data_IF_527414112514
#
_entry.id   IF_527414112514
#
_cell.length_a   1.000
_cell.length_b   1.000
_cell.length_c   1.000
_cell.angle_alpha   90.00
_cell.angle_beta   90.00
_cell.angle_gamma   90.00
#
_symmetry.space_group_name_H-M   'P 1'
#
loop_
_entity.id
_entity.type
_entity.pdbx_description
1 polymer ?
#
# COMPACT_ATOMS: atom_id res chain seq x y z
N UNK A 1 23.75 34.39 62.65
CA UNK A 1 22.28 33.87 62.45
C UNK A 1 22.30 31.83 61.81
N UNK A 2 23.21 31.38 62.54
CA UNK A 2 22.55 30.13 63.34
C UNK A 2 21.99 29.42 62.71
N UNK A 3 21.91 28.65 62.17
CA UNK A 3 21.27 27.18 61.93
C UNK A 3 20.98 26.31 63.49
N UNK A 4 20.09 25.48 63.61
CA UNK A 4 20.02 24.17 62.93
C UNK A 4 18.58 23.27 63.50
N UNK A 5 17.87 22.68 62.83
CA UNK A 5 18.20 21.58 63.36
C UNK A 5 17.20 20.74 62.48
N UNK A 6 17.95 19.16 62.67
CA UNK A 6 17.43 17.39 62.43
C UNK A 6 16.83 16.76 63.13
N UNK A 7 15.86 16.03 62.30
CA UNK A 7 15.66 14.24 63.08
C UNK A 7 15.06 13.69 61.80
N UNK A 8 15.84 12.92 61.13
CA UNK A 8 15.93 11.34 61.70
C UNK A 8 14.60 10.65 62.96
N UNK A 9 15.00 9.62 62.94
CA UNK A 9 14.49 8.36 61.96
C UNK A 9 13.92 6.95 62.80
N UNK A 10 13.92 5.76 62.23
CA UNK A 10 13.66 4.64 63.18
C UNK A 10 12.66 3.43 62.11
N UNK A 11 13.26 2.66 61.36
CA UNK A 11 13.93 1.25 61.42
C UNK A 11 12.70 0.38 62.10
N UNK A 12 12.46 -0.41 61.21
CA UNK A 12 12.82 -1.91 62.22
C UNK A 12 12.72 -3.48 61.07
N UNK A 13 13.22 -4.38 61.00
CA UNK A 13 13.27 -5.45 60.32
C UNK A 13 13.13 -6.51 60.99
N UNK A 14 12.48 -7.21 60.86
CA UNK A 14 12.38 -8.71 61.34
C UNK A 14 12.41 -10.14 60.63
N UNK A 15 13.02 -11.27 60.87
CA UNK A 15 13.72 -12.21 60.51
C UNK A 15 12.91 -13.71 60.17
N UNK A 16 13.41 -14.04 59.24
CA UNK A 16 13.16 -15.61 58.80
C UNK A 16 12.51 -16.70 59.80
N UNK A 17 12.15 -17.58 58.46
CA UNK A 17 11.63 -19.11 58.92
C UNK A 17 11.58 -19.65 57.40
N UNK A 18 12.36 -21.07 57.81
CA UNK A 18 11.96 -22.05 56.56
C UNK A 18 10.97 -23.17 57.20
N UNK A 19 10.65 -23.40 55.91
CA UNK A 19 9.85 -25.01 55.64
C UNK A 19 9.84 -25.54 54.65
N UNK A 20 10.50 -26.55 54.54
CA UNK A 20 9.73 -27.78 53.32
C UNK A 20 8.40 -28.68 53.74
N UNK A 21 8.01 -28.97 53.33
CA UNK A 21 7.66 -30.33 52.60
C UNK A 21 6.94 -30.85 51.35
N UNK A 22 7.71 -32.01 50.56
CA UNK A 22 7.36 -32.58 50.36
C UNK A 22 6.04 -32.72 48.84
N UNK A 23 6.44 -33.81 47.75
CA UNK A 23 6.24 -33.58 46.17
C UNK A 23 4.92 -34.56 46.33
N UNK A 24 4.40 -34.10 45.14
CA UNK A 24 3.27 -35.04 44.46
C UNK A 24 3.72 -35.57 43.32
N UNK A 25 3.76 -36.76 43.06
CA UNK A 25 3.96 -38.01 41.71
C UNK A 25 2.85 -37.35 40.77
N UNK A 26 3.50 -36.97 39.54
CA UNK A 26 2.63 -36.49 38.23
C UNK A 26 2.78 -37.87 37.09
N UNK A 27 2.29 -38.64 37.06
CA UNK A 27 2.23 -39.62 35.90
C UNK A 27 1.99 -39.11 34.80
N UNK A 28 2.58 -39.82 33.58
CA UNK A 28 3.31 -39.39 32.46
C UNK A 28 1.51 -39.21 31.66
N UNK A 29 1.98 -37.50 30.64
CA UNK A 29 1.03 -37.33 29.74
C UNK A 29 2.08 -37.84 28.26
N UNK A 30 1.62 -38.83 27.85
CA UNK A 30 2.20 -39.38 26.66
C UNK A 30 1.82 -37.82 25.76
N UNK A 31 2.86 -37.38 25.08
CA UNK A 31 2.69 -36.41 24.03
C UNK A 31 2.27 -36.96 22.35
N UNK A 32 1.03 -36.87 22.14
CA UNK A 32 0.38 -37.51 20.50
C UNK A 32 1.37 -36.92 19.33
N UNK A 33 1.32 -38.05 19.00
CA UNK A 33 2.22 -37.98 17.34
C UNK A 33 2.75 -36.54 16.57
N UNK A 34 4.13 -36.63 16.74
CA UNK A 34 4.72 -36.02 15.79
C UNK A 34 4.20 -36.45 14.53
N UNK A 35 3.57 -35.67 13.85
CA UNK A 35 3.18 -35.43 12.23
C UNK A 35 4.29 -35.26 11.54
N UNK A 36 5.27 -36.01 10.81
CA UNK A 36 6.09 -36.10 10.29
C UNK A 36 5.62 -35.72 9.17
N UNK A 37 5.34 -34.60 8.52
CA UNK A 37 5.32 -33.77 7.32
C UNK A 37 6.80 -33.58 6.53
N UNK A 38 6.63 -34.58 5.76
CA UNK A 38 7.82 -35.46 4.66
C UNK A 38 8.05 -33.86 3.90
N UNK A 39 8.92 -33.58 3.32
CA UNK A 39 9.34 -32.81 2.68
C UNK A 39 9.03 -33.00 1.09
N UNK A 40 8.00 -33.05 0.66
CA UNK A 40 7.82 -33.20 -0.93
C UNK A 40 8.97 -32.68 -1.79
N UNK A 41 9.98 -32.78 -1.48
CA UNK A 41 11.22 -32.66 -3.13
C UNK A 41 10.89 -32.41 -4.29
N UNK A 42 10.34 -31.21 -4.92
CA UNK A 42 10.37 -31.06 -6.14
C UNK A 42 11.59 -31.07 -7.12
N UNK A 43 11.67 -32.61 -7.72
CA UNK A 43 12.38 -32.71 -8.80
C UNK A 43 12.34 -31.41 -9.92
N UNK A 44 13.36 -30.30 -9.60
CA UNK A 44 13.90 -29.36 -10.76
C UNK A 44 14.97 -29.78 -11.64
N UNK A 45 13.68 -30.60 -12.72
CA UNK A 45 14.93 -31.50 -13.80
C UNK A 45 14.84 -30.04 -14.95
N UNK A 46 15.61 -30.00 -14.71
CA UNK A 46 16.33 -28.93 -15.78
C UNK A 46 15.51 -29.38 -17.42
N UNK A 47 14.77 -28.78 -17.71
CA UNK A 47 14.20 -28.40 -19.61
C UNK A 47 15.05 -28.10 -20.24
N UNK A 48 15.95 -29.36 -20.64
CA UNK A 48 16.54 -29.07 -21.74
C UNK A 48 15.58 -28.75 -23.37
N UNK A 49 15.38 -27.40 -23.62
CA UNK A 49 14.80 -27.24 -25.00
C UNK A 49 15.59 -27.92 -25.76
N UNK A 50 14.85 -29.46 -26.19
CA UNK A 50 15.09 -29.68 -27.38
C UNK A 50 13.36 -30.28 -27.89
N UNK A 51 12.73 -29.66 -28.82
CA UNK A 51 11.30 -30.13 -29.42
C UNK A 51 11.85 -31.44 -29.96
N UNK A 52 10.30 -32.33 -30.19
CA UNK A 52 10.23 -33.78 -30.50
C UNK A 52 10.09 -34.12 -31.82
N UNK A 53 9.99 -33.02 -32.93
CA UNK A 53 9.22 -32.46 -34.04
C UNK A 53 10.38 -32.74 -35.13
N UNK A 54 10.95 -33.93 -36.59
CA UNK A 54 11.82 -33.39 -37.25
C UNK A 54 11.73 -32.32 -38.62
N UNK A 55 10.18 -31.72 -38.59
CA UNK A 55 10.57 -30.62 -38.79
C UNK A 55 8.99 -29.60 -38.91
N UNK A 56 9.87 -29.01 -37.80
CA UNK A 56 9.05 -27.48 -37.20
C UNK A 56 9.58 -26.53 -37.08
N UNK A 57 9.91 -25.79 -38.37
CA UNK A 57 10.55 -24.30 -38.48
C UNK A 57 10.29 -23.71 -37.09
N UNK A 58 11.15 -23.66 -36.16
CA UNK A 58 11.06 -22.58 -35.41
C UNK A 58 10.58 -21.42 -35.68
N UNK A 59 9.16 -20.98 -34.93
CA UNK A 59 8.58 -19.81 -35.03
C UNK A 59 9.74 -18.66 -34.98
N UNK A 60 10.24 -18.09 -35.65
CA UNK A 60 10.97 -17.14 -35.05
C UNK A 60 9.82 -16.27 -34.23
N UNK A 61 10.23 -15.69 -33.38
CA UNK A 61 9.35 -15.06 -32.28
C UNK A 61 9.10 -13.43 -33.14
N UNK A 62 8.49 -13.38 -33.98
CA UNK A 62 7.69 -11.99 -34.43
C UNK A 62 7.66 -11.17 -33.74
N UNK A 63 8.96 -10.20 -33.63
CA UNK A 63 9.28 -8.91 -33.22
C UNK A 63 8.12 -8.62 -32.43
N UNK A 64 8.21 -8.87 -30.79
CA UNK A 64 7.55 -8.30 -29.77
C UNK A 64 7.15 -6.81 -30.11
N UNK A 65 6.16 -6.64 -30.48
CA UNK A 65 5.95 -5.03 -30.56
C UNK A 65 6.54 -4.47 -29.41
N UNK A 66 7.08 -3.69 -29.74
CA UNK A 66 8.01 -2.73 -28.59
C UNK A 66 6.86 -2.69 -27.49
N UNK A 67 6.96 -2.89 -26.65
CA UNK A 67 5.81 -2.69 -25.26
C UNK A 67 6.05 -1.80 -25.01
N UNK A 68 5.04 -0.93 -25.56
CA UNK A 68 4.15 0.72 -26.15
C UNK A 68 4.54 1.37 -24.79
N UNK A 69 5.66 1.84 -24.27
CA UNK A 69 6.35 2.84 -23.70
C UNK A 69 4.74 3.90 -23.48
N UNK A 70 4.06 3.25 -22.09
CA UNK A 70 3.33 4.57 -21.91
C UNK A 70 3.69 5.85 -21.44
N UNK A 71 4.10 6.51 -22.71
CA UNK A 71 5.48 7.93 -22.54
C UNK A 71 4.51 8.93 -22.87
N UNK A 72 3.35 8.96 -23.88
CA UNK A 72 2.92 9.98 -24.64
C UNK A 72 0.99 10.02 -23.94
N UNK A 73 0.92 11.28 -23.24
CA UNK A 73 -0.31 11.45 -22.79
C UNK A 73 -1.37 11.10 -24.16
N UNK A 74 -2.71 10.29 -23.50
CA UNK A 74 -3.40 10.57 -24.77
C UNK A 74 -4.58 12.31 -25.02
N UNK A 75 -4.28 12.30 -26.33
CA UNK A 75 -5.03 13.62 -26.81
C UNK A 75 -6.50 12.95 -26.22
N UNK A 76 -6.91 13.92 -25.55
CA UNK A 76 -9.07 14.10 -25.09
C UNK A 76 -8.88 15.60 -25.54
N UNK A 77 -10.66 15.03 -25.48
CA UNK A 77 -11.03 16.58 -25.50
C UNK A 77 -11.06 17.41 -24.50
N UNK A 78 -11.51 18.40 -24.08
CA UNK A 78 -11.73 19.54 -23.08
C UNK A 78 -12.49 19.13 -22.23
N UNK A 79 -13.63 18.85 -22.54
CA UNK A 79 -14.83 18.44 -22.02
C UNK A 79 -14.56 17.05 -22.11
N UNK A 80 -14.50 16.37 -22.45
CA UNK A 80 -14.21 14.76 -21.50
C UNK A 80 -12.90 14.89 -20.59
N UNK A 81 -11.75 15.92 -20.62
CA UNK A 81 -11.00 15.75 -19.67
C UNK A 81 -11.87 16.47 -18.31
N UNK A 82 -12.66 16.84 -18.48
CA UNK A 82 -13.70 18.01 -17.44
C UNK A 82 -14.49 16.61 -16.64
N UNK A 83 -14.81 15.88 -17.33
CA UNK A 83 -16.03 14.82 -16.61
C UNK A 83 -14.97 14.03 -16.25
N UNK A 84 -13.69 13.05 -16.99
CA UNK A 84 -12.94 12.44 -16.36
C UNK A 84 -12.32 12.99 -15.21
N UNK A 85 -11.96 14.46 -15.04
CA UNK A 85 -11.08 14.78 -13.90
C UNK A 85 -12.23 14.98 -12.74
N UNK A 86 -13.07 15.41 -13.40
CA UNK A 86 -14.38 15.46 -11.99
C UNK A 86 -14.92 14.60 -11.64
N UNK A 87 -15.09 13.92 -12.09
CA UNK A 87 -15.51 12.08 -11.80
C UNK A 87 -14.06 11.83 -10.83
N UNK A 88 -13.00 11.64 -11.16
CA UNK A 88 -12.35 10.91 -10.15
C UNK A 88 -11.55 12.15 -8.95
N UNK A 89 -11.72 13.50 -9.29
CA UNK A 89 -11.79 14.04 -8.09
C UNK A 89 -12.45 13.71 -7.07
N UNK A 90 -14.14 13.88 -7.13
CA UNK A 90 -15.48 13.64 -6.37
C UNK A 90 -15.11 12.18 -5.86
N UNK A 91 -14.56 10.83 -6.43
CA UNK A 91 -13.97 10.11 -5.84
C UNK A 91 -13.12 9.96 -4.65
N UNK A 92 -11.91 10.58 -4.81
CA UNK A 92 -11.08 10.72 -4.43
C UNK A 92 -11.39 11.43 -2.94
N UNK A 93 -12.51 12.61 -3.20
CA UNK A 93 -13.07 13.65 -1.89
C UNK A 93 -13.95 12.78 -1.12
N UNK A 94 -14.41 11.51 -1.63
CA UNK A 94 -15.44 10.09 -0.83
C UNK A 94 -14.38 9.60 -0.04
N UNK A 95 -13.61 9.24 -0.97
CA UNK A 95 -12.32 8.31 -0.08
C UNK A 95 -11.44 9.08 1.01
N UNK A 96 -11.27 10.42 0.67
CA UNK A 96 -10.69 11.19 1.78
C UNK A 96 -11.71 11.66 2.91
N UNK A 97 -13.04 12.16 2.91
CA UNK A 97 -13.94 11.69 3.88
C UNK A 97 -14.16 10.92 4.62
N UNK A 98 -14.07 9.59 4.31
CA UNK A 98 -14.18 8.27 4.67
C UNK A 98 -12.84 7.94 5.51
N UNK A 99 -11.51 8.46 5.14
CA UNK A 99 -10.51 8.52 6.21
C UNK A 99 -10.36 9.50 7.04
N UNK A 100 -11.00 10.68 6.87
CA UNK A 100 -11.10 11.44 7.95
C UNK A 100 -11.89 11.01 9.29
N UNK A 101 -13.16 10.32 8.47
CA UNK A 101 -14.12 9.76 9.83
C UNK A 101 -13.24 8.52 10.29
N UNK A 102 -12.32 7.66 9.85
CA UNK A 102 -11.42 6.99 10.69
C UNK A 102 -10.47 6.85 11.42
N UNK A 103 -10.34 8.37 11.27
CA UNK A 103 -8.64 9.07 12.02
C UNK A 103 -9.08 10.63 12.11
N UNK A 104 -8.97 10.54 13.73
CA UNK A 104 -9.43 11.77 14.38
C UNK A 104 -8.14 12.99 14.02
N UNK A 105 -8.38 14.11 13.39
CA UNK A 105 -7.11 15.20 12.65
C UNK A 105 -6.80 15.19 11.62
N UNK A 106 -7.82 14.90 10.57
CA UNK A 106 -7.43 14.51 9.00
C UNK A 106 -8.86 15.40 8.85
N UNK A 107 -8.21 16.73 8.47
CA UNK A 107 -9.14 17.24 7.83
C UNK A 107 -8.94 17.63 5.72
N UNK A 108 -10.18 17.70 5.59
CA UNK A 108 -10.33 17.95 4.07
C UNK A 108 -11.07 18.88 3.42
N UNK A 109 -11.09 19.40 2.66
CA UNK A 109 -11.59 20.59 1.98
C UNK A 109 -11.27 20.64 0.19
N UNK A 110 -12.58 20.37 -0.26
CA UNK A 110 -12.47 20.57 -1.40
C UNK A 110 -13.15 22.12 -2.36
N UNK A 111 -12.48 22.61 -2.96
CA UNK A 111 -13.17 23.77 -3.27
C UNK A 111 -12.44 24.64 -5.13
N UNK A 112 -13.06 24.59 -6.16
CA UNK A 112 -12.94 25.11 -7.66
C UNK A 112 -12.06 23.73 -8.07
N UNK A 113 -12.21 22.31 -7.69
CA UNK A 113 -10.91 21.86 -8.43
C UNK A 113 -9.55 21.42 -7.82
N UNK A 114 -10.07 22.25 -6.14
CA UNK A 114 -8.86 21.91 -5.58
C UNK A 114 -8.71 21.25 -3.90
N UNK A 115 -8.16 19.79 -3.94
CA UNK A 115 -8.63 19.21 -3.25
C UNK A 115 -7.66 19.11 -2.30
N UNK A 116 -7.73 19.80 -0.82
CA UNK A 116 -6.73 19.68 0.22
C UNK A 116 -7.42 18.40 1.14
N UNK A 117 -5.96 18.03 1.49
CA UNK A 117 -5.94 17.11 2.93
C UNK A 117 -5.39 17.16 3.55
N UNK A 118 -5.21 17.65 4.54
CA UNK A 118 -4.54 17.91 5.96
C UNK A 118 -4.79 16.66 6.60
N UNK A 119 -3.25 16.07 6.87
CA UNK A 119 -2.85 14.69 7.10
C UNK A 119 -1.55 14.78 8.46
N UNK A 120 -2.28 15.24 9.55
CA UNK A 120 -1.18 15.46 10.91
C UNK A 120 -0.49 13.68 11.32
N UNK A 121 0.59 13.50 11.22
CA UNK A 121 2.27 14.53 11.16
C UNK A 121 3.30 14.76 9.79
N UNK A 122 1.78 14.46 8.98
CA UNK A 122 3.05 14.06 7.35
C UNK A 122 2.84 15.54 6.40
N UNK A 123 1.78 16.47 7.34
CA UNK A 123 1.50 17.92 6.57
C UNK A 123 0.41 17.75 5.96
N UNK A 124 -0.10 18.74 4.56
CA UNK A 124 -0.68 18.95 3.95
C UNK A 124 -0.88 18.38 2.60
N UNK A 125 -1.35 17.60 1.87
CA UNK A 125 -1.63 17.08 0.61
C UNK A 125 -2.65 17.87 -0.19
N UNK A 126 -2.60 18.34 -1.52
CA UNK A 126 -3.08 19.75 -2.36
C UNK A 126 -2.99 19.31 -3.86
N UNK A 127 -4.11 18.22 -3.80
CA UNK A 127 -4.36 17.64 -5.86
C UNK A 127 -5.33 18.90 -6.37
N UNK A 128 -4.97 19.13 -7.50
CA UNK A 128 -5.12 20.45 -8.41
C UNK A 128 -5.64 19.62 -9.85
N UNK A 129 -6.74 20.30 -10.23
CA UNK A 129 -7.38 19.89 -11.61
C UNK A 129 -6.56 21.78 -12.15
N UNK A 130 -5.89 20.85 -13.57
CA UNK A 130 -5.17 21.81 -14.19
C UNK A 130 -5.60 22.12 -15.67
N UNK A 131 -6.82 22.51 -16.14
CA UNK A 131 -7.83 22.62 -17.22
C UNK A 131 -6.46 23.02 -18.67
N UNK A 132 -5.70 23.83 -18.46
CA UNK A 132 -4.78 24.60 -20.09
C UNK A 132 -4.46 23.17 -20.24
N UNK A 133 -3.63 22.44 -19.00
CA UNK A 133 -2.79 21.13 -19.51
C UNK A 133 -3.60 19.80 -19.69
N UNK A 134 -4.45 19.91 -19.24
CA UNK A 134 -5.68 18.54 -19.11
C UNK A 134 -4.37 17.61 -18.10
N UNK A 135 -4.49 17.98 -16.98
CA UNK A 135 -3.79 17.42 -15.89
C UNK A 135 -4.06 17.60 -14.38
N UNK A 136 -3.67 16.39 -13.58
CA UNK A 136 -3.66 16.94 -12.25
C UNK A 136 -2.16 16.65 -11.83
N UNK A 137 -2.47 17.85 -10.93
CA UNK A 137 -1.43 18.45 -10.29
C UNK A 137 -1.20 17.81 -8.77
N UNK A 138 -0.86 17.08 -8.12
CA UNK A 138 -0.05 16.74 -6.44
C UNK A 138 0.80 17.53 -5.90
N UNK A 139 0.55 18.54 -4.99
CA UNK A 139 1.48 18.33 -3.70
C UNK A 139 1.79 17.74 -2.58
N UNK A 140 2.60 16.92 -2.75
CA UNK A 140 2.71 15.90 -1.43
C UNK A 140 4.25 16.21 -0.27
N UNK A 141 3.81 16.76 0.99
CA UNK A 141 5.03 17.28 1.84
C UNK A 141 5.70 15.83 1.52
N UNK A 142 5.58 14.33 1.51
CA UNK A 142 6.50 13.56 1.46
C UNK A 142 7.25 13.45 -0.13
N UNK A 143 6.71 13.35 -1.07
CA UNK A 143 6.96 12.88 -2.34
C UNK A 143 7.47 13.81 -2.95
N UNK A 144 7.06 15.30 -2.73
CA UNK A 144 6.82 16.47 -3.47
C UNK A 144 5.81 17.02 -4.81
N UNK A 145 6.10 17.17 -5.70
CA UNK A 145 5.11 17.55 -6.79
C UNK A 145 5.08 16.49 -7.57
N UNK A 146 3.85 16.47 -8.11
CA UNK A 146 3.49 15.46 -9.13
C UNK A 146 2.93 15.49 -10.62
N UNK A 147 3.12 15.40 -11.72
CA UNK A 147 2.23 15.67 -12.79
C UNK A 147 1.71 14.53 -13.10
N UNK A 148 -0.33 14.07 -13.13
CA UNK A 148 -0.65 13.08 -13.83
C UNK A 148 -1.21 13.65 -15.20
N UNK A 149 -0.97 12.56 -16.03
CA UNK A 149 -1.87 12.75 -17.80
C UNK A 149 -2.71 11.57 -17.76
N UNK A 150 -3.62 12.06 -18.45
CA UNK A 150 -4.36 11.03 -19.18
C UNK A 150 -3.74 9.96 -19.88
N UNK A 151 -4.01 8.64 -19.56
CA UNK A 151 -3.84 7.52 -20.45
C UNK A 151 -4.88 6.67 -21.18
N UNK A 152 -5.20 5.86 -21.69
CA UNK A 152 -6.14 5.33 -22.47
C UNK A 152 -5.37 3.99 -22.22
N UNK A 153 -6.02 2.90 -21.61
CA UNK A 153 -5.28 2.26 -21.21
C UNK A 153 -6.12 0.40 -22.37
N UNK A 154 -5.56 0.20 -23.42
CA UNK A 154 -6.50 -0.44 -24.27
C UNK A 154 -7.16 -1.59 -24.40
N UNK A 155 -8.40 -1.69 -24.62
CA UNK A 155 -9.72 -2.12 -25.04
C UNK A 155 -9.29 -3.59 -24.31
N UNK A 156 -9.42 -3.77 -22.70
CA UNK A 156 -9.52 -5.26 -22.47
C UNK A 156 -10.68 -6.08 -23.07
N UNK A 157 -10.44 -6.89 -24.03
CA UNK A 157 -11.54 -7.82 -24.53
C UNK A 157 -13.04 -8.24 -23.89
N UNK A 158 -12.70 -8.11 -22.26
CA UNK A 158 -13.87 -8.15 -21.87
C UNK A 158 -14.43 -7.26 -20.60
N UNK A 159 -15.45 -6.16 -21.05
CA UNK A 159 -16.64 -5.67 -20.91
C UNK A 159 -17.05 -4.72 -21.01
N UNK A 160 -18.59 -4.96 -22.20
CA UNK A 160 -19.35 -4.11 -22.88
C UNK A 160 -18.88 -2.95 -23.42
N UNK A 161 -19.33 -2.82 -24.90
CA UNK A 161 -19.36 -1.10 -25.56
C UNK A 161 -19.05 -0.05 -24.97
N UNK A 162 -18.17 0.90 -24.72
CA UNK A 162 -18.53 2.32 -24.66
C UNK A 162 -17.60 3.21 -24.26
N UNK A 163 -16.34 2.34 -23.69
CA UNK A 163 -15.45 3.06 -22.69
C UNK A 163 -14.10 2.37 -22.75
N UNK A 164 -13.18 3.17 -23.86
CA UNK A 164 -11.60 2.96 -23.38
C UNK A 164 -11.49 3.26 -21.48
N UNK A 165 -11.00 2.12 -20.86
CA UNK A 165 -10.52 2.34 -20.13
C UNK A 165 -9.04 2.99 -19.61
N UNK A 166 -9.33 3.91 -18.96
CA UNK A 166 -7.50 4.77 -18.53
C UNK A 166 -7.54 5.23 -17.62
N UNK A 167 -6.38 5.83 -17.02
CA UNK A 167 -6.36 5.91 -16.18
C UNK A 167 -5.20 7.34 -15.57
N UNK A 168 -4.93 7.78 -14.86
CA UNK A 168 -3.90 9.08 -14.42
C UNK A 168 -2.67 8.65 -14.14
N UNK A 169 -1.76 8.67 -14.76
CA UNK A 169 -0.30 8.11 -15.04
C UNK A 169 0.70 9.16 -14.76
N UNK A 170 1.43 9.42 -13.75
CA UNK A 170 2.22 9.51 -13.57
C UNK A 170 3.63 9.16 -14.72
N UNK A 171 4.11 9.93 -15.74
CA UNK A 171 5.31 10.06 -16.96
C UNK A 171 6.07 10.68 -16.25
#
# INVERSE_FOLDING_TARGET
>A
MSAPRSARCLRQAVRSLSTRPVAPRYLPRQALCASQVAPRYFSNSSRTFKGILPDTDEPTLKDREPLHEINDPTPIAVEEYHERADHYLEELVSRAEELAEEKEGVDVEFSAGVLSITYPPNGTYVINKQPPTKQIWLSSPVSGPKRFDWVVLGESQQQKEGAASGDWIYL
#
